data_IF_418341495773
#
_entry.id   IF_418341495773
#
_cell.length_a   1.000
_cell.length_b   1.000
_cell.length_c   1.000
_cell.angle_alpha   90.00
_cell.angle_beta   90.00
_cell.angle_gamma   90.00
#
_symmetry.space_group_name_H-M   'P 1'
#
loop_
_entity.id
_entity.type
_entity.pdbx_description
1 polymer ?
#
# COMPACT_ATOMS: atom_id res chain seq x y z
N UNK A 1 -18.87 4.41 -3.18
CA UNK A 1 -17.39 4.72 -3.40
C UNK A 1 -17.25 6.21 -4.10
N UNK A 2 -16.68 7.05 -2.84
CA UNK A 2 -16.18 8.51 -3.39
C UNK A 2 -14.78 8.63 -3.73
N UNK A 3 -14.46 9.83 -4.19
CA UNK A 3 -13.25 9.90 -4.81
C UNK A 3 -11.76 10.08 -3.54
N UNK A 4 -12.59 10.18 -2.19
CA UNK A 4 -11.31 10.41 -1.22
C UNK A 4 -11.22 8.73 -1.33
N UNK A 5 -12.41 7.83 -0.78
CA UNK A 5 -12.51 6.41 -0.94
C UNK A 5 -11.14 6.10 -1.80
N UNK A 6 -11.34 5.95 -2.84
CA UNK A 6 -10.34 5.98 -4.26
C UNK A 6 -8.82 6.07 -3.99
N UNK A 7 -8.67 7.69 -3.29
CA UNK A 7 -7.50 8.30 -3.10
C UNK A 7 -6.49 7.75 -1.98
N UNK A 8 -7.31 7.33 -1.00
CA UNK A 8 -7.14 6.13 0.40
C UNK A 8 -6.71 5.08 0.08
N UNK A 9 -7.19 4.38 -1.02
CA UNK A 9 -6.79 2.85 -1.91
C UNK A 9 -5.35 2.94 -2.35
N UNK A 10 -5.16 4.17 -3.13
CA UNK A 10 -4.43 4.71 -4.33
C UNK A 10 -3.02 5.11 -3.33
N UNK A 11 -3.17 5.68 -2.42
CA UNK A 11 -1.95 6.90 -1.95
C UNK A 11 -0.64 5.43 -2.12
N UNK A 12 -0.74 4.72 -0.80
CA UNK A 12 0.43 3.88 -0.58
C UNK A 12 0.67 3.30 -1.25
N UNK A 13 0.12 2.51 -2.75
CA UNK A 13 0.52 2.23 -3.73
C UNK A 13 1.43 3.28 -4.94
N UNK A 14 1.34 4.12 -4.96
CA UNK A 14 1.50 5.24 -5.68
C UNK A 14 2.89 5.97 -5.52
N UNK A 15 3.00 6.16 -3.61
CA UNK A 15 3.90 6.45 -2.66
C UNK A 15 5.09 5.16 -3.23
N UNK A 16 4.93 4.02 -3.17
CA UNK A 16 5.75 3.00 -3.66
C UNK A 16 6.41 2.88 -4.81
N UNK A 17 5.28 3.39 -6.18
CA UNK A 17 5.58 3.27 -7.59
C UNK A 17 6.54 4.83 -7.66
N UNK A 18 6.74 6.00 -6.79
CA UNK A 18 7.16 6.98 -6.65
C UNK A 18 9.00 6.63 -6.27
N UNK A 19 8.37 5.72 -5.16
CA UNK A 19 10.12 5.97 -4.48
C UNK A 19 10.62 4.75 -5.58
N UNK A 20 10.29 4.37 -6.04
CA UNK A 20 11.37 3.01 -7.25
C UNK A 20 11.20 4.35 -8.90
N UNK A 21 10.89 5.38 -8.85
CA UNK A 21 11.10 5.42 -10.34
C UNK A 21 12.22 7.07 -9.99
N UNK A 22 12.05 6.99 -8.92
CA UNK A 22 13.12 8.19 -8.21
C UNK A 22 14.33 7.48 -8.11
N UNK A 23 14.18 6.32 -8.30
CA UNK A 23 15.13 5.31 -7.13
C UNK A 23 16.48 5.02 -8.65
N UNK A 24 18.03 5.76 -7.83
CA UNK A 24 18.78 5.73 -8.83
C UNK A 24 19.67 4.34 -9.21
N UNK A 25 18.88 3.04 -8.89
CA UNK A 25 19.71 2.04 -8.51
C UNK A 25 19.33 1.34 -9.99
N UNK A 26 20.38 0.43 -10.34
CA UNK A 26 19.49 -0.82 -11.44
C UNK A 26 18.74 -1.60 -10.72
N UNK A 27 17.81 -1.88 -10.95
CA UNK A 27 16.81 -2.82 -10.08
C UNK A 27 16.48 -4.01 -10.91
N UNK A 28 16.87 -5.00 -10.48
CA UNK A 28 16.63 -5.99 -11.46
C UNK A 28 15.24 -6.71 -11.84
N UNK A 29 15.18 -7.77 -12.67
CA UNK A 29 13.71 -8.10 -13.21
C UNK A 29 12.90 -8.67 -12.09
N UNK A 30 13.29 -9.69 -11.20
CA UNK A 30 13.10 -10.77 -10.25
C UNK A 30 12.07 -9.57 -9.32
N UNK A 31 13.35 -8.51 -8.16
CA UNK A 31 13.11 -7.72 -7.45
C UNK A 31 11.88 -6.86 -8.18
N UNK A 32 11.56 -6.11 -9.37
CA UNK A 32 10.73 -5.52 -10.04
C UNK A 32 9.16 -6.44 -9.82
N UNK A 33 9.53 -7.21 -10.47
CA UNK A 33 7.95 -8.45 -9.93
C UNK A 33 7.96 -8.43 -8.64
N UNK A 34 8.54 -9.24 -7.39
CA UNK A 34 8.22 -8.59 -6.14
C UNK A 34 7.86 -7.68 -5.49
N UNK A 35 8.35 -6.53 -5.76
CA UNK A 35 7.75 -5.18 -5.74
C UNK A 35 5.88 -4.80 -6.46
N UNK A 36 5.95 -5.60 -7.76
CA UNK A 36 4.51 -5.22 -8.77
C UNK A 36 3.22 -6.24 -7.11
N UNK A 37 3.62 -7.63 -6.97
CA UNK A 37 3.46 -8.16 -5.88
C UNK A 37 2.87 -7.11 -4.41
N UNK A 38 4.14 -6.69 -3.97
CA UNK A 38 3.90 -6.29 -2.97
C UNK A 38 2.29 -4.75 -3.11
N UNK A 39 2.71 -3.96 -4.23
CA UNK A 39 1.48 -2.92 -4.50
C UNK A 39 0.38 -3.33 -4.71
N UNK A 40 0.03 -4.88 -5.21
CA UNK A 40 -1.06 -5.44 -5.53
C UNK A 40 -1.73 -5.87 -4.24
N UNK A 41 -1.33 -6.02 -3.49
CA UNK A 41 -1.33 -7.14 -2.32
C UNK A 41 -1.87 -5.41 -1.16
N UNK A 42 -0.70 -3.98 -1.22
CA UNK A 42 -1.22 -2.95 -0.91
C UNK A 42 -2.53 -2.31 -1.04
N UNK A 43 -3.05 -2.46 -2.53
CA UNK A 43 -4.33 -2.35 -2.65
C UNK A 43 -5.47 -2.84 -2.41
N UNK A 44 -5.12 -4.39 -2.27
CA UNK A 44 -6.19 -5.54 -1.78
C UNK A 44 -6.42 -5.43 -0.28
N UNK A 45 -5.42 -4.80 0.51
CA UNK A 45 -5.62 -4.59 2.10
C UNK A 45 -6.26 -3.26 1.97
N UNK A 46 -6.22 -2.28 1.40
CA UNK A 46 -6.98 -1.28 1.02
C UNK A 46 -8.45 -1.53 0.99
N UNK A 47 -8.19 -1.74 -0.42
CA UNK A 47 -10.05 -2.43 -0.34
C UNK A 47 -10.76 -3.37 0.55
N UNK A 48 -10.14 -4.03 1.11
CA UNK A 48 -10.68 -4.64 2.21
C UNK A 48 -11.13 -3.80 3.10
N UNK A 49 -10.09 -3.11 3.83
CA UNK A 49 -9.76 -2.23 4.72
C UNK A 49 -11.52 -1.53 4.33
N UNK A 50 -11.36 -0.64 3.50
CA UNK A 50 -12.88 -0.10 2.70
C UNK A 50 -14.18 -0.67 3.30
N UNK A 51 -13.98 -2.06 2.31
CA UNK A 51 -15.46 -3.06 3.04
C UNK A 51 -15.68 -3.30 4.49
N UNK A 52 -14.58 -3.60 5.10
CA UNK A 52 -14.61 -3.69 6.55
C UNK A 52 -15.64 -2.25 7.35
N UNK A 53 -15.21 -1.39 6.63
CA UNK A 53 -15.38 -0.19 7.15
C UNK A 53 -16.48 0.30 7.03
N UNK A 54 -17.37 -0.05 5.58
CA UNK A 54 -18.74 0.40 5.00
C UNK A 54 -19.71 -0.56 5.73
N UNK A 55 -19.06 -1.82 6.19
CA UNK A 55 -19.88 -2.47 6.89
C UNK A 55 -19.90 -2.45 8.40
N UNK A 56 -19.46 -1.31 9.15
CA UNK A 56 -19.38 -1.16 9.98
C UNK A 56 -19.26 -1.55 11.57
N UNK A 57 -18.34 -2.52 10.70
CA UNK A 57 -17.71 -4.06 11.52
C UNK A 57 -16.92 -3.28 13.01
N UNK A 58 -17.32 -3.50 13.95
CA UNK A 58 -16.01 -3.76 15.20
C UNK A 58 -14.46 -3.82 15.27
N UNK A 59 -14.44 -4.55 14.22
CA UNK A 59 -12.88 -4.70 13.41
C UNK A 59 -12.17 -4.18 12.68
N UNK A 60 -13.51 -2.88 12.04
CA UNK A 60 -12.77 -1.76 10.84
C UNK A 60 -11.46 -0.77 11.96
N UNK A 61 -11.63 -0.49 12.63
CA UNK A 61 -10.63 0.38 13.72
C UNK A 61 -9.38 -0.60 13.40
N UNK A 62 -9.61 -1.83 13.92
CA UNK A 62 -8.43 -2.47 14.50
C UNK A 62 -7.58 -2.75 13.02
N UNK A 63 -8.29 -3.41 11.96
CA UNK A 63 -8.05 -3.40 10.52
C UNK A 63 -7.04 -2.33 10.17
N UNK A 64 -8.03 -0.88 10.30
CA UNK A 64 -7.49 0.14 9.79
C UNK A 64 -6.17 0.43 10.19
N UNK A 65 -5.98 0.40 11.74
CA UNK A 65 -4.62 0.89 12.48
C UNK A 65 -3.30 -0.12 12.31
N UNK A 66 -3.65 -1.57 12.09
CA UNK A 66 -2.98 -2.84 11.94
C UNK A 66 -2.16 -2.29 10.55
N UNK A 67 -3.06 -1.68 9.48
CA UNK A 67 -2.63 -2.46 7.91
C UNK A 67 -2.27 -0.88 7.47
N UNK A 68 -2.39 0.34 8.08
CA UNK A 68 -1.78 1.56 8.10
C UNK A 68 -0.18 1.52 8.68
N UNK A 69 -0.32 0.44 9.93
CA UNK A 69 1.37 0.53 10.24
C UNK A 69 1.91 -0.40 9.10
N UNK A 70 1.10 -1.14 8.84
CA UNK A 70 2.66 -2.49 8.03
C UNK A 70 2.69 -1.70 6.42
N UNK A 71 1.39 -0.51 5.81
CA UNK A 71 2.08 -0.10 4.37
C UNK A 71 3.02 0.99 5.04
N UNK A 72 3.15 1.38 6.33
CA UNK A 72 4.36 2.50 6.88
C UNK A 72 5.78 1.59 6.58
N UNK A 73 5.79 0.67 7.29
CA UNK A 73 6.86 -0.55 7.48
C UNK A 73 7.28 -0.40 6.48
N UNK A 74 6.61 -0.76 5.17
CA UNK A 74 6.69 -1.19 3.84
C UNK A 74 7.53 0.27 2.99
N UNK A 75 6.67 0.96 3.12
CA UNK A 75 7.21 2.61 2.50
C UNK A 75 8.58 2.34 3.35
N UNK A 76 8.75 2.63 4.64
CA UNK A 76 10.01 3.05 5.31
C UNK A 76 10.82 2.08 4.44
N UNK A 77 10.69 0.83 4.65
CA UNK A 77 11.61 -0.16 3.38
C UNK A 77 12.59 -0.06 2.30
N UNK A 78 11.13 0.55 1.59
CA UNK A 78 11.09 1.07 0.00
C UNK A 78 12.38 2.51 0.45
N UNK A 79 12.05 2.77 0.83
CA UNK A 79 12.53 4.45 0.66
C UNK A 79 14.31 4.03 1.56
N UNK A 80 14.32 3.32 2.28
CA UNK A 80 15.44 2.95 2.56
C UNK A 80 16.26 2.22 1.14
N UNK A 81 16.24 0.99 0.65
CA UNK A 81 16.99 0.55 0.00
C UNK A 81 16.65 1.08 -1.88
N UNK A 82 15.74 1.77 -1.97
CA UNK A 82 15.61 2.38 -3.43
C UNK A 82 15.93 4.12 -3.31
#
# INVERSE_FOLDING_TARGET
>A
MTVWDIVQIMFAPVVIIWIIATSKGKIDRRTKELIWIVVLLVIVGNVAGYIIATERSHWAIAYNYTFAFIQLVIMWSFARNF
#
